data_IF_675933479491
#
_entry.id   IF_675933479491
#
_cell.length_a   1.000
_cell.length_b   1.000
_cell.length_c   1.000
_cell.angle_alpha   90.00
_cell.angle_beta   90.00
_cell.angle_gamma   90.00
#
_symmetry.space_group_name_H-M   'P 1'
#
loop_
_entity.id
_entity.type
_entity.pdbx_description
1 polymer ?
#
# COMPACT_ATOMS: atom_id res chain seq x y z
N UNK A 1 -58.77 59.14 16.16
CA UNK A 1 -58.80 58.56 17.98
C UNK A 1 -57.80 58.52 17.82
N UNK A 2 -57.14 58.95 19.23
CA UNK A 2 -55.50 59.45 19.41
C UNK A 2 -54.80 58.47 19.38
N UNK A 3 -53.17 59.25 19.44
CA UNK A 3 -51.74 59.18 18.95
C UNK A 3 -51.60 58.53 21.03
N UNK A 4 -50.48 57.29 21.10
CA UNK A 4 -49.42 56.93 21.73
C UNK A 4 -48.66 56.52 21.35
N UNK A 5 -47.48 57.01 21.85
CA UNK A 5 -46.30 57.45 22.11
C UNK A 5 -45.34 55.90 23.63
N UNK A 6 -44.65 55.63 23.29
CA UNK A 6 -43.08 54.78 23.97
C UNK A 6 -43.27 54.34 24.83
N UNK A 7 -42.35 53.14 25.05
CA UNK A 7 -41.34 53.64 25.72
C UNK A 7 -40.38 51.64 26.12
N UNK A 8 -39.57 52.29 25.83
CA UNK A 8 -38.17 51.46 25.75
C UNK A 8 -38.14 50.63 27.26
N UNK A 9 -37.83 48.99 27.32
CA UNK A 9 -37.19 48.29 28.10
C UNK A 9 -35.87 47.72 27.47
N UNK A 10 -34.85 48.01 28.14
CA UNK A 10 -33.23 47.14 27.69
C UNK A 10 -33.58 45.93 27.65
N UNK A 11 -33.28 45.04 27.09
CA UNK A 11 -32.66 43.16 26.85
C UNK A 11 -31.42 43.26 26.15
N UNK A 12 -30.12 43.42 27.05
CA UNK A 12 -29.20 42.99 26.31
C UNK A 12 -28.72 41.48 25.69
N UNK A 13 -28.45 41.76 24.28
CA UNK A 13 -28.29 40.79 23.66
C UNK A 13 -27.34 39.86 24.26
N UNK A 14 -27.63 38.59 24.45
CA UNK A 14 -26.54 37.61 25.08
C UNK A 14 -25.50 37.65 23.70
N UNK A 15 -24.07 37.37 23.86
CA UNK A 15 -23.13 37.56 23.06
C UNK A 15 -23.17 35.89 22.64
N UNK A 16 -23.37 35.88 21.67
CA UNK A 16 -23.33 33.92 21.42
C UNK A 16 -22.05 33.46 21.54
N UNK A 17 -21.54 32.89 22.74
CA UNK A 17 -20.67 31.78 23.04
C UNK A 17 -20.15 31.55 21.88
N UNK A 18 -18.71 31.56 21.61
CA UNK A 18 -17.88 31.07 20.56
C UNK A 18 -18.14 29.55 20.72
N UNK A 19 -18.79 28.81 19.23
CA UNK A 19 -18.77 27.75 19.05
C UNK A 19 -17.40 27.17 19.05
N UNK A 20 -16.96 26.36 19.74
CA UNK A 20 -15.67 25.40 19.98
C UNK A 20 -15.40 25.32 18.49
N UNK A 21 -14.44 25.41 17.69
CA UNK A 21 -14.03 24.80 16.71
C UNK A 21 -13.94 23.41 16.32
N UNK A 22 -14.38 22.66 15.58
CA UNK A 22 -14.43 21.37 15.45
C UNK A 22 -12.67 20.97 15.40
N UNK A 23 -12.38 20.54 16.36
CA UNK A 23 -10.78 20.02 16.80
C UNK A 23 -10.50 18.84 15.74
N UNK A 24 -9.87 19.00 14.54
CA UNK A 24 -9.38 18.06 13.70
C UNK A 24 -7.79 17.65 13.99
N UNK A 25 -8.14 17.10 15.52
CA UNK A 25 -6.56 16.40 16.09
C UNK A 25 -6.67 15.88 14.63
N UNK A 26 -4.69 16.04 13.61
CA UNK A 26 -4.45 15.52 13.22
C UNK A 26 -4.19 13.80 13.94
N UNK A 27 -4.81 12.84 13.31
CA UNK A 27 -4.88 11.34 13.52
C UNK A 27 -3.62 11.26 13.02
N UNK A 28 -2.68 11.00 13.97
CA UNK A 28 -0.81 10.93 13.70
C UNK A 28 -1.41 9.56 13.11
N UNK A 29 -1.31 9.81 11.53
CA UNK A 29 -0.95 8.62 10.40
C UNK A 29 0.44 7.07 11.31
N UNK A 30 0.16 6.11 11.32
CA UNK A 30 1.28 5.76 11.39
C UNK A 30 2.30 5.70 11.12
N UNK A 31 3.45 6.47 11.56
CA UNK A 31 4.91 6.87 11.13
C UNK A 31 5.40 5.20 10.75
N UNK A 32 4.78 5.06 10.16
CA UNK A 32 5.72 3.76 9.79
C UNK A 32 6.92 4.51 9.15
N UNK A 33 8.37 4.83 9.93
CA UNK A 33 9.44 4.83 10.01
C UNK A 33 10.08 3.68 9.38
N UNK A 34 10.21 3.79 8.28
CA UNK A 34 10.76 3.19 7.27
C UNK A 34 12.34 2.52 8.34
N UNK A 35 12.71 1.97 8.97
CA UNK A 35 14.45 1.24 9.81
C UNK A 35 14.93 1.09 8.52
N UNK A 36 15.84 1.29 7.26
CA UNK A 36 16.45 1.23 6.82
C UNK A 36 17.66 0.20 7.09
N UNK A 37 17.58 -0.87 7.32
CA UNK A 37 18.29 -2.16 8.06
C UNK A 37 17.40 -3.24 7.45
N UNK A 38 16.81 -2.92 6.31
CA UNK A 38 16.82 -3.99 4.97
C UNK A 38 18.06 -4.20 4.54
N UNK A 39 18.60 -5.54 5.06
CA UNK A 39 20.05 -5.86 4.13
C UNK A 39 20.04 -5.28 2.62
N UNK A 40 20.39 -5.19 2.22
CA UNK A 40 20.42 -4.99 0.37
C UNK A 40 20.72 -6.27 0.16
N UNK A 41 19.70 -6.82 0.21
CA UNK A 41 19.91 -8.45 -0.53
C UNK A 41 20.17 -7.93 -2.16
N UNK A 42 21.09 -8.52 -2.66
CA UNK A 42 21.26 -8.52 -4.36
C UNK A 42 19.94 -9.11 -4.69
N UNK A 43 19.14 -7.69 -4.94
CA UNK A 43 17.77 -7.91 -5.59
C UNK A 43 17.93 -8.22 -6.91
N UNK A 44 17.85 -9.28 -7.19
CA UNK A 44 17.60 -10.04 -8.64
C UNK A 44 16.72 -9.28 -9.27
N UNK A 45 16.55 -8.81 -10.48
CA UNK A 45 15.14 -7.96 -11.40
C UNK A 45 14.58 -8.15 -11.10
N UNK A 46 13.65 -7.50 -10.32
CA UNK A 46 12.01 -8.18 -10.03
C UNK A 46 10.98 -7.69 -11.56
N UNK A 47 10.41 -8.27 -11.93
CA UNK A 47 9.48 -7.95 -12.72
C UNK A 47 8.35 -7.62 -12.92
N UNK A 48 7.74 -8.06 -12.01
CA UNK A 48 6.31 -7.66 -11.36
C UNK A 48 6.21 -8.49 -9.64
N UNK A 49 5.27 -7.73 -9.56
CA UNK A 49 4.51 -7.80 -8.04
C UNK A 49 3.42 -8.24 -8.08
N UNK A 50 2.79 -9.00 -7.19
CA UNK A 50 1.19 -8.54 -6.69
C UNK A 50 0.55 -9.20 -5.61
N UNK A 51 -0.38 -8.49 -4.92
CA UNK A 51 -0.61 -8.61 -3.47
C UNK A 51 -2.20 -9.41 -3.08
N UNK A 52 -1.89 -10.65 -2.18
CA UNK A 52 -3.25 -11.40 -2.03
C UNK A 52 -4.77 -10.15 -1.48
N UNK A 53 -3.55 -9.98 -0.01
CA UNK A 53 -3.85 -8.66 0.77
C UNK A 53 -2.94 -7.63 1.22
N UNK A 54 -3.06 -6.42 2.28
CA UNK A 54 -2.15 -5.70 2.66
C UNK A 54 -0.99 -6.43 3.25
N UNK A 55 -1.01 -7.61 3.71
CA UNK A 55 0.44 -8.61 4.13
C UNK A 55 1.28 -9.77 3.30
N UNK A 56 -0.02 -10.45 2.46
CA UNK A 56 0.76 -11.66 1.84
C UNK A 56 0.10 -11.37 0.17
N UNK A 57 2.01 -11.39 -0.49
CA UNK A 57 2.32 -11.52 -1.48
C UNK A 57 3.45 -11.66 -2.22
N UNK A 58 3.56 -12.06 -3.41
CA UNK A 58 4.17 -12.61 -4.66
C UNK A 58 4.85 -11.83 -5.16
N UNK A 59 6.32 -11.71 -5.68
CA UNK A 59 7.39 -11.21 -6.45
C UNK A 59 7.86 -11.82 -7.44
N UNK A 60 8.01 -11.74 -8.89
CA UNK A 60 8.66 -12.50 -10.04
C UNK A 60 9.65 -12.13 -10.54
N UNK A 61 10.66 -12.91 -11.33
CA UNK A 61 11.55 -11.86 -11.67
C UNK A 61 12.42 -13.24 -12.37
N UNK A 62 13.96 -13.05 -12.29
CA UNK A 62 14.98 -14.02 -13.28
C UNK A 62 15.68 -13.99 -12.34
N UNK A 63 16.56 -15.23 -12.45
CA UNK A 63 17.59 -15.38 -11.68
C UNK A 63 19.01 -15.01 -13.00
N UNK A 64 19.47 -13.65 -12.83
CA UNK A 64 20.50 -13.39 -13.88
C UNK A 64 21.67 -14.28 -13.64
N UNK A 65 22.26 -15.13 -12.32
CA UNK A 65 23.33 -15.65 -12.39
C UNK A 65 23.28 -16.86 -12.80
N UNK A 66 22.23 -17.49 -12.87
CA UNK A 66 22.34 -18.79 -13.80
C UNK A 66 22.84 -18.99 -14.89
N UNK A 67 22.54 -17.99 -15.76
CA UNK A 67 22.74 -17.74 -17.25
C UNK A 67 21.59 -18.04 -18.15
N UNK A 68 20.87 -19.28 -17.60
CA UNK A 68 19.50 -19.56 -17.82
C UNK A 68 18.09 -18.91 -17.88
N UNK A 69 18.16 -17.85 -17.15
CA UNK A 69 17.23 -16.60 -16.53
C UNK A 69 15.67 -17.34 -16.59
N UNK A 70 16.30 -18.19 -15.21
CA UNK A 70 15.57 -19.32 -14.98
C UNK A 70 14.45 -18.27 -14.04
N UNK A 71 12.87 -18.36 -14.37
CA UNK A 71 11.60 -17.44 -13.52
C UNK A 71 11.56 -18.12 -12.28
N UNK A 72 12.30 -16.74 -11.20
CA UNK A 72 12.04 -16.81 -9.75
C UNK A 72 10.81 -16.63 -9.23
N UNK A 73 10.26 -16.85 -8.14
CA UNK A 73 8.91 -16.25 -7.47
C UNK A 73 9.70 -16.37 -6.00
N UNK A 74 9.41 -15.24 -5.20
CA UNK A 74 9.55 -14.53 -3.74
C UNK A 74 8.01 -14.54 -3.18
N UNK A 75 8.10 -14.87 -1.83
CA UNK A 75 6.40 -14.65 -1.16
C UNK A 75 7.11 -13.47 0.02
N UNK A 76 5.91 -12.68 0.79
CA UNK A 76 6.03 -11.84 1.82
C UNK A 76 4.70 -12.30 2.47
N UNK A 77 4.35 -12.06 3.56
CA UNK A 77 3.76 -12.43 4.74
C UNK A 77 3.41 -11.11 5.05
N UNK A 78 3.95 -10.09 5.38
CA UNK A 78 4.60 -8.60 5.96
C UNK A 78 4.05 -8.00 5.27
N UNK A 79 3.42 -7.42 4.14
CA UNK A 79 3.42 -6.74 3.34
C UNK A 79 4.51 -6.06 2.33
N UNK A 80 5.96 -6.79 2.57
CA UNK A 80 6.91 -6.97 1.61
C UNK A 80 7.89 -6.34 2.49
N UNK A 81 7.83 -6.14 3.58
CA UNK A 81 9.11 -5.86 4.58
C UNK A 81 10.42 -7.34 4.37
N UNK A 82 9.82 -8.20 4.88
CA UNK A 82 10.50 -9.54 4.16
C UNK A 82 10.11 -10.58 3.24
N UNK A 83 10.90 -10.52 2.47
CA UNK A 83 10.88 -11.45 1.09
C UNK A 83 11.58 -13.21 1.36
N UNK A 84 10.44 -14.12 1.32
CA UNK A 84 11.70 -15.28 1.39
C UNK A 84 12.20 -15.49 0.25
N UNK A 85 13.49 -16.42 0.74
CA UNK A 85 14.44 -17.26 -0.71
C UNK A 85 13.49 -16.82 -1.77
N UNK A 86 14.38 -16.82 -3.04
CA UNK A 86 13.72 -17.18 -4.17
C UNK A 86 13.29 -18.46 -4.45
N UNK A 87 12.06 -18.91 -5.13
CA UNK A 87 12.21 -20.23 -5.92
C UNK A 87 12.55 -20.35 -7.46
N UNK A 88 13.11 -21.33 -8.22
CA UNK A 88 12.22 -21.31 -9.49
C UNK A 88 11.62 -21.79 -9.62
N UNK A 89 10.87 -21.72 -10.92
CA UNK A 89 9.57 -22.03 -11.31
C UNK A 89 9.28 -22.29 -12.65
N UNK A 90 10.09 -21.83 -13.45
CA UNK A 90 10.50 -21.57 -14.69
C UNK A 90 11.70 -21.72 -15.18
N UNK A 91 11.50 -22.66 -16.28
CA UNK A 91 12.93 -22.28 -17.78
C UNK A 91 13.06 -21.13 -17.40
N UNK A 92 12.82 -19.96 -17.92
CA UNK A 92 12.77 -18.58 -18.08
C UNK A 92 12.10 -17.65 -17.61
N UNK A 93 12.46 -16.43 -17.60
CA UNK A 93 12.15 -15.23 -16.87
C UNK A 93 10.40 -15.24 -16.85
N UNK A 94 10.29 -14.67 -15.84
CA UNK A 94 8.61 -14.64 -15.45
C UNK A 94 8.25 -12.96 -16.08
N UNK A 95 7.11 -12.74 -16.65
CA UNK A 95 7.69 -11.30 -16.80
C UNK A 95 5.73 -10.59 -15.99
N UNK A 96 5.09 -11.66 -15.37
CA UNK A 96 4.12 -10.93 -15.22
C UNK A 96 3.34 -11.91 -14.09
N UNK A 97 2.55 -11.21 -13.26
CA UNK A 97 1.54 -12.05 -12.02
C UNK A 97 0.54 -10.79 -12.19
N UNK A 98 -0.67 -12.20 -11.98
CA UNK A 98 -2.25 -11.49 -11.21
C UNK A 98 -2.08 -12.57 -9.83
N UNK A 99 -2.62 -12.00 -9.20
CA UNK A 99 -3.93 -12.57 -8.62
C UNK A 99 -5.46 -13.08 -8.65
N UNK A 100 -5.82 -14.50 -8.36
CA UNK A 100 -7.27 -14.65 -8.41
C UNK A 100 -7.46 -14.94 -6.58
N UNK A 101 -8.69 -14.37 -6.24
CA UNK A 101 -9.12 -14.08 -5.18
C UNK A 101 -8.37 -14.41 -4.14
N UNK A 102 -8.03 -15.13 -2.88
CA UNK A 102 -7.21 -15.12 -1.95
C UNK A 102 -5.65 -16.01 -1.71
N UNK A 103 -6.00 -17.25 -2.84
CA UNK A 103 -4.87 -18.20 -2.59
C UNK A 103 -4.66 -18.36 -3.65
N UNK A 104 -5.13 -17.75 -5.02
CA UNK A 104 -4.47 -18.38 -6.91
C UNK A 104 -3.67 -17.11 -6.84
N UNK A 105 -2.69 -17.78 -7.92
CA UNK A 105 -1.64 -16.42 -8.67
C UNK A 105 -1.19 -17.15 -9.84
N UNK A 106 -1.35 -16.65 -11.01
CA UNK A 106 -0.88 -17.21 -12.35
C UNK A 106 0.35 -16.10 -12.60
N UNK A 107 0.91 -16.50 -13.70
CA UNK A 107 2.23 -15.95 -13.95
C UNK A 107 2.79 -16.53 -15.17
N UNK A 108 3.17 -15.83 -15.76
CA UNK A 108 3.71 -16.17 -17.49
C UNK A 108 5.28 -15.97 -17.48
N UNK A 109 5.50 -16.63 -17.93
CA UNK A 109 7.17 -17.02 -18.07
C UNK A 109 7.01 -17.05 -19.84
N UNK A 110 8.34 -16.50 -20.23
CA UNK A 110 8.94 -16.51 -21.48
C UNK A 110 9.67 -17.53 -21.80
N UNK A 111 9.58 -19.01 -22.50
CA UNK A 111 10.59 -19.97 -22.68
C UNK A 111 10.91 -19.77 -24.11
N UNK A 112 12.34 -19.24 -24.43
CA UNK A 112 12.71 -19.29 -26.16
C UNK A 112 12.14 -20.62 -26.72
N UNK A 113 12.33 -20.89 -27.52
CA UNK A 113 12.09 -21.98 -28.64
C UNK A 113 13.58 -23.31 -27.73
N UNK A 114 12.99 -24.63 -27.89
CA UNK A 114 14.50 -25.20 -27.32
C UNK A 114 15.34 -25.26 -28.04
N UNK A 115 16.46 -25.31 -27.85
CA UNK A 115 17.75 -25.34 -29.11
C UNK A 115 17.85 -26.54 -29.79
#
# INVERSE_FOLDING_TARGET
MALISACAAGRSIPTPSPLPSPTTSPTSAPTFTPSPTAAVIDVQPADALAFFDARRGLMVGTDAADGAGRGLVWRTGDGGRTWTRPVAVAPGPLQSITVVGTSLAWARASVGPPP
#
